data_IF_635889304219
#
_entry.id   IF_635889304219
#
_cell.length_a   1.000
_cell.length_b   1.000
_cell.length_c   1.000
_cell.angle_alpha   90.00
_cell.angle_beta   90.00
_cell.angle_gamma   90.00
#
_symmetry.space_group_name_H-M   'P 1'
#
loop_
_entity.id
_entity.type
_entity.pdbx_description
1 polymer ?
#
# COMPACT_ATOMS: atom_id res chain seq x y z
N UNK A 1 6.33 15.94 -4.29
CA UNK A 1 5.95 14.83 -5.35
C UNK A 1 7.44 15.57 -6.37
N UNK A 2 7.43 16.77 -6.87
CA UNK A 2 8.50 17.04 -7.56
C UNK A 2 10.17 17.04 -6.74
N UNK A 3 10.06 17.67 -5.35
CA UNK A 3 11.19 17.72 -5.10
C UNK A 3 11.89 15.71 -5.23
N UNK A 4 11.19 15.13 -4.64
CA UNK A 4 11.19 13.15 -4.94
C UNK A 4 11.94 12.66 -6.57
N UNK A 5 11.23 13.45 -7.54
CA UNK A 5 11.38 13.04 -8.75
C UNK A 5 12.72 13.86 -8.97
N UNK A 6 13.12 14.62 -8.24
CA UNK A 6 14.52 15.42 -8.77
C UNK A 6 15.49 15.25 -8.17
N UNK A 7 16.04 13.85 -7.31
CA UNK A 7 16.51 13.40 -6.70
C UNK A 7 17.21 11.80 -6.80
N UNK A 8 15.87 11.08 -7.87
CA UNK A 8 16.19 10.04 -7.91
C UNK A 8 15.73 9.65 -9.28
N UNK A 9 16.71 8.61 -9.75
CA UNK A 9 16.60 8.11 -11.06
C UNK A 9 16.01 6.75 -11.19
N UNK A 10 14.09 7.56 -10.99
CA UNK A 10 13.08 5.73 -10.93
C UNK A 10 13.48 4.97 -12.13
N UNK A 11 13.95 5.39 -13.06
CA UNK A 11 13.59 4.64 -14.20
C UNK A 11 14.96 3.49 -14.05
N UNK A 12 16.03 3.44 -13.79
CA UNK A 12 16.75 2.64 -13.51
C UNK A 12 16.47 2.02 -12.35
N UNK A 13 15.07 2.31 -11.49
CA UNK A 13 15.20 1.64 -10.42
C UNK A 13 14.11 0.69 -10.94
N UNK A 14 13.41 0.42 -11.99
CA UNK A 14 12.03 -0.02 -12.47
C UNK A 14 12.60 -1.63 -12.22
N UNK A 15 14.25 -2.12 -12.55
CA UNK A 15 14.45 -3.72 -12.40
C UNK A 15 14.82 -4.24 -11.45
N UNK A 16 14.68 -3.23 -10.05
CA UNK A 16 15.02 -3.46 -8.53
C UNK A 16 13.81 -4.62 -8.15
N UNK A 17 14.42 -5.73 -7.76
CA UNK A 17 13.10 -6.28 -6.55
C UNK A 17 12.23 -5.33 -5.81
N UNK A 18 11.02 -5.99 -5.74
CA UNK A 18 10.21 -5.25 -4.69
C UNK A 18 10.39 -4.47 -3.49
N UNK A 19 11.67 -5.54 -3.08
CA UNK A 19 11.67 -5.34 -1.35
C UNK A 19 12.56 -4.32 -1.67
N UNK A 20 13.70 -4.52 -2.69
CA UNK A 20 14.58 -3.70 -2.79
C UNK A 20 14.45 -1.89 -2.82
N UNK A 21 13.51 -1.91 -3.93
CA UNK A 21 12.92 -1.12 -4.62
C UNK A 21 12.50 -0.24 -3.35
N UNK A 22 11.93 -1.12 -2.57
CA UNK A 22 10.51 -1.14 -1.04
C UNK A 22 11.63 -0.34 -0.47
N UNK A 23 13.11 -0.68 0.18
CA UNK A 23 14.26 -0.24 0.96
C UNK A 23 14.64 1.53 -0.18
N UNK A 24 15.19 1.49 -1.17
CA UNK A 24 15.31 2.71 -1.83
C UNK A 24 14.54 4.20 -1.64
N UNK A 25 13.10 3.39 -1.39
CA UNK A 25 11.91 4.87 -1.36
C UNK A 25 11.85 4.92 -0.21
N UNK A 26 11.98 4.22 1.02
CA UNK A 26 12.21 4.54 2.51
C UNK A 26 13.17 5.18 2.54
N UNK A 27 14.50 5.39 1.79
CA UNK A 27 15.54 6.54 1.93
C UNK A 27 15.37 7.76 1.60
N UNK A 28 14.09 8.01 0.88
CA UNK A 28 13.51 9.53 0.34
C UNK A 28 13.08 10.10 1.55
N UNK A 29 13.42 11.64 1.44
CA UNK A 29 12.88 12.32 2.73
C UNK A 29 11.39 12.25 2.33
N UNK A 30 10.82 12.21 3.57
CA UNK A 30 9.07 12.17 3.86
C UNK A 30 8.47 11.25 3.30
N UNK A 31 9.18 10.28 2.61
CA UNK A 31 8.59 8.65 2.09
C UNK A 31 8.58 8.08 3.52
N UNK A 32 7.19 7.29 3.91
CA UNK A 32 6.87 6.29 5.01
C UNK A 32 6.60 5.12 4.07
N UNK A 33 6.49 3.83 4.69
CA UNK A 33 5.69 3.15 4.98
C UNK A 33 4.64 2.83 3.41
N UNK A 34 3.57 3.46 3.92
CA UNK A 34 2.11 3.87 3.00
C UNK A 34 2.57 4.75 1.55
N UNK A 35 3.32 5.55 2.02
CA UNK A 35 3.95 6.36 0.74
C UNK A 35 4.87 5.30 -0.54
N UNK A 36 5.39 4.53 0.22
CA UNK A 36 6.56 3.76 -0.72
C UNK A 36 5.81 2.84 -1.47
N UNK A 37 4.79 2.20 -0.66
CA UNK A 37 3.78 1.23 -1.43
C UNK A 37 2.76 1.49 -2.80
N UNK A 38 2.15 3.13 -2.25
CA UNK A 38 1.70 3.66 -3.35
C UNK A 38 2.75 4.24 -4.59
N UNK A 39 4.08 4.48 -4.15
CA UNK A 39 4.80 4.65 -5.17
C UNK A 39 5.20 3.47 -6.10
N UNK A 40 5.39 1.92 -5.25
CA UNK A 40 5.51 0.85 -5.89
C UNK A 40 4.42 0.09 -6.66
N UNK A 41 3.07 0.33 -6.26
CA UNK A 41 1.41 -0.19 -7.16
C UNK A 41 1.68 0.88 -8.02
N UNK A 42 1.37 1.83 -7.98
CA UNK A 42 0.90 3.02 -9.13
C UNK A 42 2.17 3.38 -10.13
N UNK A 43 3.39 3.88 -9.07
CA UNK A 43 4.33 4.05 -10.02
C UNK A 43 5.40 2.71 -10.89
N UNK A 44 5.00 2.14 -9.94
CA UNK A 44 5.88 1.05 -10.65
C UNK A 44 5.32 -0.82 -11.02
N UNK A 45 3.80 -0.39 -10.96
CA UNK A 45 3.02 -1.64 -11.29
C UNK A 45 3.84 -2.89 -10.90
N UNK A 46 3.92 -2.74 -9.28
CA UNK A 46 4.15 -3.86 -8.97
C UNK A 46 2.52 -4.23 -7.84
N UNK A 47 2.51 -5.25 -8.14
CA UNK A 47 0.73 -5.59 -7.76
C UNK A 47 1.07 -6.21 -6.50
N UNK A 48 1.75 -6.97 -6.23
CA UNK A 48 2.24 -7.88 -4.75
C UNK A 48 2.22 -6.43 -3.46
N UNK A 49 2.29 -4.67 -3.89
CA UNK A 49 2.41 -4.35 -3.29
C UNK A 49 1.31 -3.72 -2.43
N UNK A 50 0.92 -3.36 -1.22
CA UNK A 50 -0.36 -3.52 -0.56
C UNK A 50 -0.23 -1.59 0.44
N UNK A 51 -0.85 -0.53 -0.80
CA UNK A 51 -0.37 0.72 0.72
C UNK A 51 -1.70 0.29 1.72
N UNK A 52 -0.73 0.55 2.54
CA UNK A 52 -1.71 0.39 3.77
C UNK A 52 -2.02 1.84 4.29
N UNK A 53 -3.47 2.46 4.22
CA UNK A 53 -3.56 3.90 5.49
C UNK A 53 -4.47 3.54 6.25
N UNK A 54 -4.98 4.40 6.69
CA UNK A 54 -5.79 4.35 8.04
C UNK A 54 -6.88 3.68 8.07
N UNK A 55 -7.80 3.85 6.49
CA UNK A 55 -9.06 3.26 5.95
C UNK A 55 -9.20 2.16 5.57
N UNK A 56 -7.99 1.42 4.69
CA UNK A 56 -7.26 0.23 4.59
C UNK A 56 -7.38 -0.85 6.17
N UNK A 57 -6.61 0.04 7.07
CA UNK A 57 -6.48 -0.73 8.55
C UNK A 57 -7.12 -1.07 8.92
N UNK A 58 -8.79 0.21 8.97
CA UNK A 58 -9.74 -0.50 9.42
C UNK A 58 -10.67 -1.29 8.88
N UNK A 59 -10.16 -1.16 7.26
CA UNK A 59 -11.44 -2.18 6.86
C UNK A 59 -10.43 -3.80 6.87
N UNK A 60 -9.33 -3.68 6.61
CA UNK A 60 -8.68 -5.00 7.29
C UNK A 60 -8.85 -5.54 8.74
N UNK A 61 -8.90 -4.47 9.88
CA UNK A 61 -9.69 -5.25 10.64
C UNK A 61 -11.17 -5.42 11.12
N UNK A 62 -12.13 -4.79 10.17
CA UNK A 62 -13.49 -4.89 10.26
C UNK A 62 -13.91 -6.51 9.81
N UNK A 63 -13.18 -6.52 8.48
CA UNK A 63 -13.28 -7.75 7.71
C UNK A 63 -12.44 -8.91 8.42
N UNK A 64 -11.37 -8.96 8.50
CA UNK A 64 -10.48 -10.33 9.14
C UNK A 64 -9.73 -10.37 10.00
N UNK A 65 -9.94 -9.23 11.44
CA UNK A 65 -9.44 -9.41 12.28
C UNK A 65 -10.27 -9.02 13.23
N UNK A 66 -11.74 -9.56 13.52
CA UNK A 66 -12.20 -8.76 14.45
C UNK A 66 -11.66 -9.07 15.85
N UNK A 67 -11.46 -7.77 16.65
CA UNK A 67 -11.54 -7.79 18.32
C UNK A 67 -9.98 -8.24 18.49
N UNK A 68 -9.12 -8.00 16.96
CA UNK A 68 -7.65 -7.87 16.92
C UNK A 68 -6.85 -6.55 16.79
N UNK A 69 -6.06 -5.80 17.09
CA UNK A 69 -5.03 -5.19 17.07
C UNK A 69 -3.64 -5.28 16.11
N UNK A 70 -4.10 -6.10 14.85
CA UNK A 70 -2.45 -6.48 14.49
C UNK A 70 -1.50 -5.36 13.91
N UNK A 71 -0.21 -5.60 14.29
CA UNK A 71 0.56 -4.81 13.78
C UNK A 71 0.96 -4.69 12.03
N UNK A 72 1.15 -3.48 11.73
CA UNK A 72 1.41 -2.86 10.25
C UNK A 72 1.61 -4.39 9.34
N UNK A 73 2.89 -5.10 9.77
CA UNK A 73 3.70 -6.41 9.12
C UNK A 73 2.75 -7.14 9.09
N UNK A 74 2.02 -7.53 9.96
CA UNK A 74 0.75 -8.63 9.74
C UNK A 74 -0.13 -8.34 9.41
N UNK A 75 -0.97 -7.18 9.15
CA UNK A 75 -1.82 -6.69 7.81
C UNK A 75 -1.20 -7.05 6.58
N UNK A 76 0.22 -6.84 6.27
CA UNK A 76 0.67 -6.99 5.19
C UNK A 76 1.06 -8.48 4.28
N UNK A 77 1.43 -9.46 6.17
CA UNK A 77 1.35 -10.51 5.58
C UNK A 77 0.60 -11.35 5.23
N UNK A 78 -0.90 -11.11 6.04
CA UNK A 78 -2.15 -11.41 5.82
C UNK A 78 -2.58 -11.56 4.24
N UNK A 79 -2.17 -9.98 3.85
CA UNK A 79 -2.58 -9.40 2.65
C UNK A 79 -2.11 -10.34 1.49
N UNK A 80 -0.40 -10.52 1.50
CA UNK A 80 0.33 -10.89 0.85
C UNK A 80 -0.19 -13.07 0.60
N UNK A 81 -0.90 -13.31 2.01
CA UNK A 81 -1.02 -14.67 2.13
C UNK A 81 -2.25 -14.90 1.43
N UNK A 82 -3.06 -13.90 1.63
CA UNK A 82 -4.76 -14.30 1.26
C UNK A 82 -4.52 -14.20 -0.14
N UNK A 83 -4.24 -13.08 -0.55
CA UNK A 83 -4.32 -12.44 -2.06
C UNK A 83 -3.63 -12.49 -3.30
N UNK A 84 -2.42 -13.09 -2.86
CA UNK A 84 -0.89 -13.36 -3.53
C UNK A 84 -0.26 -11.86 -4.23
N UNK A 85 0.00 -12.27 -5.57
CA UNK A 85 0.10 -11.18 -6.81
C UNK A 85 -0.52 -10.40 -6.85
N UNK A 86 -2.14 -10.77 -6.39
CA UNK A 86 -3.12 -9.64 -7.05
C UNK A 86 -4.15 -9.10 -5.70
N UNK A 87 -3.02 -9.01 -4.52
CA UNK A 87 -2.85 -7.93 -3.02
C UNK A 87 -2.90 -6.79 -3.46
N UNK A 88 -2.23 -5.84 -4.28
CA UNK A 88 -2.29 -4.71 -4.95
C UNK A 88 -3.73 -4.03 -5.32
N UNK A 89 -4.40 -5.42 -6.25
CA UNK A 89 -5.88 -5.11 -7.01
C UNK A 89 -6.57 -4.99 -5.76
N UNK A 90 -6.82 -6.13 -4.49
CA UNK A 90 -7.73 -6.50 -3.78
C UNK A 90 -7.18 -4.95 -2.87
N UNK A 91 -6.44 -4.49 -2.99
CA UNK A 91 -6.59 -3.05 -1.97
C UNK A 91 -7.29 -1.65 -2.50
N UNK A 92 -7.29 -1.90 -4.28
CA UNK A 92 -8.29 -1.04 -4.95
C UNK A 92 -9.51 -1.51 -4.64
N UNK A 93 -10.22 -2.51 -4.51
CA UNK A 93 -11.35 -2.91 -4.06
C UNK A 93 -11.70 -2.35 -2.69
N UNK A 94 -11.08 -2.48 -1.87
CA UNK A 94 -11.37 -2.27 -0.31
C UNK A 94 -11.34 -1.13 -0.40
N UNK A 95 -10.62 0.11 -1.05
CA UNK A 95 -10.19 1.09 -0.93
C UNK A 95 -11.87 2.07 -1.32
N UNK A 96 -12.24 1.51 -2.97
CA UNK A 96 -13.68 1.98 -3.46
C UNK A 96 -14.82 1.40 -2.55
N UNK A 97 -14.66 -0.16 -1.86
CA UNK A 97 -15.97 0.04 -0.98
C UNK A 97 -16.01 0.82 0.29
N UNK A 98 -14.70 0.94 0.88
CA UNK A 98 -14.91 1.92 2.18
C UNK A 98 -15.09 3.42 1.88
N UNK A 99 -14.70 3.66 0.50
CA UNK A 99 -15.01 4.88 0.24
C UNK A 99 -16.23 5.54 -0.19
N UNK A 100 -17.31 4.45 -0.93
CA UNK A 100 -18.37 4.62 -1.03
C UNK A 100 -19.32 4.17 0.22
N UNK A 101 -18.71 3.75 1.64
CA UNK A 101 -19.59 3.50 2.60
C UNK A 101 -19.43 4.72 3.49
N UNK A 102 -18.76 5.50 3.11
CA UNK A 102 -17.79 6.88 3.87
C UNK A 102 -19.25 7.90 3.07
N UNK A 103 -19.05 7.66 1.94
CA UNK A 103 -20.07 8.94 1.43
C UNK A 103 -21.67 8.54 1.45
N UNK A 104 -21.93 7.30 1.61
CA UNK A 104 -23.51 7.35 2.54
C UNK A 104 -23.77 7.21 4.02
N UNK A 105 -22.51 7.32 4.69
CA UNK A 105 -22.66 7.40 6.34
C UNK A 105 -22.72 8.75 6.75
N UNK A 106 -22.10 9.66 5.71
CA UNK A 106 -22.38 11.36 5.85
C UNK A 106 -23.49 12.55 5.02
N UNK A 107 -24.51 11.24 4.47
CA UNK A 107 -25.72 12.01 4.20
C UNK A 107 -26.99 11.48 4.82
#
# INVERSE_FOLDING_TARGET
>A
ARAIAAQSDFASWAELPTEELRQRLLQLDGVGEKVADCILLFGFHRLEAFPIDTWIRRAMIELYFPGQTPRLRELRAFAADRFGTYTGIAQQYLFAHYRQRMKSASG
#
